data_IF_935287013397
#
_entry.id   IF_935287013397
#
_cell.length_a   1.000
_cell.length_b   1.000
_cell.length_c   1.000
_cell.angle_alpha   90.00
_cell.angle_beta   90.00
_cell.angle_gamma   90.00
#
_symmetry.space_group_name_H-M   'P 1'
#
loop_
_entity.id
_entity.type
_entity.pdbx_description
1 polymer ?
#
# COMPACT_ATOMS: atom_id res chain seq x y z
N UNK A 1 64.26 -2.14 49.88
CA UNK A 1 63.78 -0.87 48.63
C UNK A 1 62.74 -0.44 49.13
N UNK A 2 62.29 0.52 49.18
CA UNK A 2 60.51 1.03 49.45
C UNK A 2 60.10 1.30 48.17
N UNK A 3 58.78 0.83 47.73
CA UNK A 3 58.43 0.88 46.63
C UNK A 3 57.45 2.06 46.61
N UNK A 4 57.90 2.82 45.10
CA UNK A 4 57.13 4.50 45.08
C UNK A 4 56.17 3.40 44.52
N UNK A 5 55.04 4.25 45.13
CA UNK A 5 52.84 4.00 44.53
C UNK A 5 53.03 4.66 43.73
N UNK A 6 53.11 4.61 42.20
CA UNK A 6 52.58 5.36 40.96
C UNK A 6 50.94 5.37 41.06
N UNK A 7 50.64 6.13 41.83
CA UNK A 7 49.60 7.08 41.84
C UNK A 7 49.20 7.70 40.71
N UNK A 8 48.40 7.00 39.82
CA UNK A 8 47.79 7.62 39.08
C UNK A 8 47.16 8.87 39.06
N UNK A 9 47.29 10.03 38.12
CA UNK A 9 46.46 11.43 39.26
C UNK A 9 45.29 11.71 38.64
N UNK A 10 44.93 10.54 37.46
CA UNK A 10 43.66 11.09 36.63
C UNK A 10 42.55 10.52 36.90
N UNK A 11 43.07 9.05 38.00
CA UNK A 11 42.07 7.81 37.79
C UNK A 11 40.98 8.44 38.95
N UNK A 12 40.96 9.56 39.81
CA UNK A 12 39.89 10.00 40.42
C UNK A 12 39.01 10.97 39.68
N UNK A 13 39.42 11.46 38.55
CA UNK A 13 38.46 12.53 37.76
C UNK A 13 37.77 11.57 36.45
N UNK A 14 39.14 10.84 36.16
CA UNK A 14 37.85 9.67 35.68
C UNK A 14 36.41 9.49 35.73
N UNK A 15 36.66 8.70 36.91
CA UNK A 15 36.03 7.94 37.85
C UNK A 15 34.83 8.54 38.04
N UNK A 16 34.88 9.91 38.88
CA UNK A 16 33.69 11.31 38.53
C UNK A 16 33.11 11.59 37.24
N UNK A 17 34.16 11.91 36.37
CA UNK A 17 32.94 11.61 34.83
C UNK A 17 31.95 10.67 34.42
N UNK A 18 32.62 9.74 34.88
CA UNK A 18 31.66 8.03 34.84
C UNK A 18 30.78 8.08 35.12
N UNK A 19 30.54 8.35 36.90
CA UNK A 19 29.69 8.36 37.44
C UNK A 19 28.63 9.67 37.44
N UNK A 20 28.84 10.64 36.49
CA UNK A 20 28.07 11.98 35.84
C UNK A 20 27.27 11.73 34.44
N UNK A 21 27.97 10.73 33.62
CA UNK A 21 28.36 10.17 32.20
C UNK A 21 26.90 9.48 32.96
N UNK A 22 27.19 8.52 33.65
CA UNK A 22 25.86 6.92 33.98
C UNK A 22 24.45 8.07 34.81
N UNK A 23 24.98 8.90 35.27
CA UNK A 23 23.70 9.29 36.07
C UNK A 23 22.96 10.58 34.80
N UNK A 24 23.44 10.93 34.20
CA UNK A 24 22.65 11.81 33.03
C UNK A 24 22.04 10.88 32.04
N UNK A 25 23.47 9.58 31.48
CA UNK A 25 22.40 8.90 30.93
C UNK A 25 21.20 7.72 31.08
N UNK A 26 21.22 7.77 33.27
CA UNK A 26 19.96 6.68 33.82
C UNK A 26 18.86 7.77 33.98
N UNK A 27 19.27 9.16 33.73
CA UNK A 27 18.09 10.47 34.05
C UNK A 27 17.36 10.49 32.63
N UNK A 28 17.86 10.26 31.37
CA UNK A 28 17.74 10.30 29.62
C UNK A 28 17.01 9.45 29.24
N UNK A 29 17.28 7.66 29.74
CA UNK A 29 16.52 6.50 29.62
C UNK A 29 14.96 6.59 30.69
N UNK A 30 15.28 6.95 31.98
CA UNK A 30 13.97 7.41 32.69
C UNK A 30 13.28 8.25 32.27
N UNK A 31 13.35 9.52 31.87
CA UNK A 31 12.54 10.14 30.63
C UNK A 31 11.85 9.76 29.40
N UNK A 32 12.71 9.08 28.88
CA UNK A 32 12.28 8.59 27.46
C UNK A 32 11.29 7.31 28.35
N UNK A 33 11.75 6.66 29.00
CA UNK A 33 10.70 5.75 29.72
C UNK A 33 9.32 6.03 30.43
N UNK A 34 9.17 6.81 30.77
CA UNK A 34 8.32 8.17 31.64
C UNK A 34 7.08 8.36 30.26
N UNK A 35 7.76 8.74 29.04
CA UNK A 35 6.93 9.58 27.64
C UNK A 35 6.40 8.26 27.36
N UNK A 36 6.95 7.30 27.51
CA UNK A 36 6.21 5.43 26.85
C UNK A 36 5.51 5.23 27.10
N UNK A 37 5.22 5.00 28.95
CA UNK A 37 4.27 4.60 29.88
C UNK A 37 3.43 5.47 30.03
N UNK A 38 3.24 7.05 29.93
CA UNK A 38 2.12 7.37 29.57
C UNK A 38 1.63 7.31 28.56
N UNK A 39 2.54 7.23 26.88
CA UNK A 39 2.05 6.76 25.77
C UNK A 39 0.90 5.65 25.71
N UNK A 40 1.25 4.61 26.25
CA UNK A 40 0.57 3.34 26.70
C UNK A 40 -0.57 3.15 27.44
N UNK A 41 -1.01 4.27 28.45
CA UNK A 41 -2.37 4.22 29.06
C UNK A 41 -2.49 5.48 28.98
N UNK A 42 -2.30 6.02 27.58
CA UNK A 42 -3.29 7.37 27.33
C UNK A 42 -4.24 6.70 25.82
N UNK A 43 -3.54 6.17 25.13
CA UNK A 43 -3.41 5.07 24.08
C UNK A 43 -3.05 3.74 23.92
N UNK A 44 -4.09 2.94 24.66
CA UNK A 44 -3.47 1.66 24.65
C UNK A 44 -3.57 0.93 23.28
N UNK A 45 -3.96 1.40 22.15
CA UNK A 45 -4.28 1.04 20.92
C UNK A 45 -3.15 1.72 19.83
N UNK A 46 -2.71 2.36 20.84
CA UNK A 46 -1.75 3.37 19.96
C UNK A 46 -0.24 3.00 19.97
N UNK A 47 -0.13 2.95 18.34
CA UNK A 47 1.17 2.13 17.80
C UNK A 47 2.71 2.76 18.09
N UNK A 48 2.33 4.01 18.75
CA UNK A 48 3.51 5.51 18.76
C UNK A 48 4.35 4.65 19.77
N UNK A 49 4.01 3.95 20.80
CA UNK A 49 4.76 3.21 21.73
C UNK A 49 6.03 2.35 21.34
N UNK A 50 6.12 1.71 20.15
CA UNK A 50 6.41 0.83 19.69
C UNK A 50 7.75 1.81 18.07
N UNK A 51 7.15 2.25 17.52
CA UNK A 51 7.57 2.37 16.10
C UNK A 51 8.83 3.33 16.01
N UNK A 52 9.49 4.17 17.44
CA UNK A 52 10.32 4.87 17.93
C UNK A 52 11.67 3.93 17.30
N UNK A 53 11.70 2.65 17.01
CA UNK A 53 12.88 1.92 16.76
C UNK A 53 12.90 1.09 15.85
N UNK A 54 11.18 1.07 14.85
CA UNK A 54 11.18 0.39 14.11
C UNK A 54 11.37 1.03 13.21
N UNK A 55 12.77 0.44 12.39
CA UNK A 55 13.28 1.13 11.09
C UNK A 55 12.18 1.49 10.18
N UNK A 56 12.79 2.40 9.19
CA UNK A 56 12.31 3.45 8.38
C UNK A 56 12.01 3.17 6.91
N UNK A 57 11.31 1.42 6.98
CA UNK A 57 11.60 0.82 6.18
C UNK A 57 10.36 -0.24 5.53
N UNK A 58 9.38 -0.17 6.81
CA UNK A 58 8.01 -0.47 6.46
C UNK A 58 7.26 0.29 6.37
N UNK A 59 7.39 1.38 6.13
CA UNK A 59 6.63 2.42 5.79
C UNK A 59 6.67 3.34 3.86
N UNK A 60 7.66 2.89 3.11
CA UNK A 60 7.55 3.91 2.08
C UNK A 60 6.28 3.74 1.44
N UNK A 61 5.68 2.15 0.78
CA UNK A 61 4.78 2.15 -0.46
C UNK A 61 3.85 1.93 0.17
N UNK A 62 3.51 1.08 1.77
CA UNK A 62 2.70 1.41 2.50
C UNK A 62 1.58 2.60 2.46
N UNK A 63 2.39 3.56 2.91
CA UNK A 63 2.26 5.13 3.03
C UNK A 63 1.81 5.39 1.76
N UNK A 64 2.28 5.37 0.61
CA UNK A 64 1.62 5.55 -0.52
C UNK A 64 0.17 5.29 -1.40
N UNK A 65 0.21 4.19 -0.47
CA UNK A 65 -1.37 3.50 -0.53
C UNK A 65 -1.52 2.65 -2.40
N UNK A 66 -2.66 2.93 -2.54
CA UNK A 66 -3.18 2.44 -3.85
C UNK A 66 -3.63 4.00 -4.33
N UNK A 67 -3.66 3.85 -6.22
CA UNK A 67 -3.44 4.71 -6.80
C UNK A 67 -4.55 4.17 -8.25
N UNK A 68 -5.33 4.96 -8.54
CA UNK A 68 -6.86 5.01 -9.09
C UNK A 68 -6.57 5.63 -10.33
N UNK A 69 -7.25 5.41 -11.12
CA UNK A 69 -7.68 6.18 -12.36
C UNK A 69 -8.17 7.56 -12.36
N UNK A 70 -7.95 8.44 -13.33
CA UNK A 70 -8.16 10.08 -13.28
C UNK A 70 -9.18 9.94 -14.99
N UNK A 71 -10.10 10.55 -14.40
CA UNK A 71 -11.39 10.85 -15.53
C UNK A 71 -10.92 11.61 -16.56
N UNK A 72 -11.36 11.18 -17.73
CA UNK A 72 -11.27 12.53 -18.37
C UNK A 72 -11.32 13.71 -18.72
N UNK A 73 -11.60 14.78 -17.60
CA UNK A 73 -11.73 15.95 -17.25
C UNK A 73 -10.24 16.36 -16.32
N UNK A 74 -9.06 15.48 -16.30
CA UNK A 74 -8.11 15.50 -15.90
C UNK A 74 -6.96 14.65 -17.14
N UNK A 75 -7.47 14.09 -18.48
CA UNK A 75 -6.17 13.67 -18.84
C UNK A 75 -7.65 13.29 -20.72
N UNK A 76 -6.66 13.84 -21.82
CA UNK A 76 -7.49 13.42 -22.47
C UNK A 76 -6.94 12.08 -23.62
N UNK A 77 -7.98 11.27 -23.70
CA UNK A 77 -7.94 10.77 -24.59
C UNK A 77 -7.21 9.42 -24.31
N UNK A 78 -7.91 8.20 -23.94
CA UNK A 78 -8.29 6.93 -24.68
C UNK A 78 -8.77 5.80 -23.76
N UNK A 79 -9.79 5.07 -23.87
CA UNK A 79 -10.48 3.96 -22.68
C UNK A 79 -9.85 3.14 -22.47
N UNK A 80 -8.24 2.86 -22.05
CA UNK A 80 -7.87 1.77 -21.55
C UNK A 80 -7.42 1.46 -20.54
N UNK A 81 -7.65 1.00 -19.32
CA UNK A 81 -7.13 1.39 -18.03
C UNK A 81 -6.59 -0.21 -18.19
N UNK A 82 -4.91 -0.22 -17.51
CA UNK A 82 -4.47 -1.52 -16.90
C UNK A 82 -4.20 -1.07 -15.63
N UNK A 83 -4.36 -2.45 -14.80
CA UNK A 83 -4.29 -2.48 -13.62
C UNK A 83 -2.58 -3.11 -13.06
N UNK A 84 -1.88 -2.53 -12.71
CA UNK A 84 -0.95 -2.77 -12.20
C UNK A 84 -0.46 -2.67 -10.54
N UNK A 85 0.12 -3.97 -9.85
CA UNK A 85 0.56 -3.78 -8.55
C UNK A 85 1.82 -3.65 -9.02
N UNK A 86 2.77 -2.61 -7.96
CA UNK A 86 3.99 -2.25 -7.67
C UNK A 86 4.60 -2.99 -6.68
N UNK A 87 5.23 -4.29 -6.30
CA UNK A 87 5.46 -4.80 -4.83
C UNK A 87 6.98 -4.29 -4.98
N UNK A 88 7.17 -3.73 -3.80
CA UNK A 88 8.80 -3.56 -3.60
C UNK A 88 9.59 -4.75 -2.78
N UNK A 89 10.74 -4.99 -3.38
CA UNK A 89 11.72 -6.34 -2.94
C UNK A 89 11.53 -6.48 -1.51
N UNK A 90 11.47 -5.24 -0.31
CA UNK A 90 11.54 -5.23 0.53
C UNK A 90 10.34 -5.34 1.00
N UNK A 91 9.32 -5.85 0.54
CA UNK A 91 7.60 -6.29 1.18
C UNK A 91 7.85 -7.44 1.21
N UNK A 92 8.78 -8.62 0.28
CA UNK A 92 8.52 -9.54 -0.32
C UNK A 92 9.52 -10.46 1.39
N UNK A 93 8.92 -11.71 1.35
CA UNK A 93 9.53 -12.34 3.18
C UNK A 93 10.65 -13.09 2.49
N UNK A 94 12.28 -12.99 2.87
CA UNK A 94 13.60 -13.71 2.75
C UNK A 94 13.40 -14.63 3.10
N UNK A 95 12.46 -15.13 3.75
CA UNK A 95 12.68 -16.50 4.45
C UNK A 95 11.96 -17.36 4.01
N UNK A 96 11.28 -17.41 3.22
CA UNK A 96 10.03 -18.22 2.44
C UNK A 96 11.17 -18.31 0.51
N UNK A 97 11.27 -19.51 0.37
CA UNK A 97 11.63 -19.33 -1.38
C UNK A 97 10.71 -18.68 -2.34
N UNK A 98 11.13 -18.15 -3.06
CA UNK A 98 10.66 -17.16 -4.19
C UNK A 98 10.01 -18.18 -5.17
N UNK A 99 8.32 -18.11 -5.83
CA UNK A 99 7.84 -19.13 -6.57
C UNK A 99 8.58 -18.65 -7.86
N UNK A 100 9.33 -20.18 -8.29
CA UNK A 100 9.68 -20.44 -9.64
C UNK A 100 8.33 -20.92 -10.39
N UNK A 101 8.41 -20.71 -11.86
CA UNK A 101 7.74 -20.39 -13.00
C UNK A 101 7.66 -22.14 -13.29
N UNK A 102 6.36 -22.73 -13.57
CA UNK A 102 6.25 -23.76 -13.27
C UNK A 102 6.27 -23.97 -15.36
N UNK A 103 6.25 -25.33 -15.50
CA UNK A 103 6.28 -25.51 -17.02
C UNK A 103 5.56 -24.84 -17.92
N UNK A 104 3.87 -24.18 -17.80
CA UNK A 104 3.06 -23.55 -18.12
C UNK A 104 3.26 -21.92 -18.19
N UNK A 105 4.50 -21.78 -17.39
CA UNK A 105 5.13 -20.60 -17.42
C UNK A 105 4.24 -19.76 -15.85
N UNK A 106 3.98 -20.47 -15.06
CA UNK A 106 3.02 -19.84 -14.56
C UNK A 106 3.60 -19.66 -12.90
N UNK A 107 3.49 -18.64 -12.30
CA UNK A 107 4.29 -18.34 -10.52
C UNK A 107 3.10 -17.93 -9.78
N UNK A 108 3.53 -18.83 -9.00
CA UNK A 108 2.37 -18.26 -7.62
C UNK A 108 2.17 -17.42 -6.92
N UNK A 109 1.35 -17.10 -5.79
CA UNK A 109 1.65 -16.29 -4.86
C UNK A 109 3.35 -16.32 -4.03
N UNK A 110 3.38 -14.47 -4.80
CA UNK A 110 4.49 -14.27 -3.70
C UNK A 110 4.41 -13.95 -2.35
N UNK A 111 5.50 -14.45 -1.45
CA UNK A 111 5.15 -14.25 -0.06
C UNK A 111 5.89 -13.17 0.73
N UNK A 112 4.80 -12.62 0.95
CA UNK A 112 4.84 -10.94 1.84
C UNK A 112 5.32 -11.64 2.91
N UNK A 113 6.14 -10.31 3.27
CA UNK A 113 6.14 -10.00 5.05
C UNK A 113 4.96 -10.02 5.59
N UNK A 114 4.80 -10.23 6.90
CA UNK A 114 3.53 -10.17 7.55
C UNK A 114 2.89 -8.75 7.48
N UNK A 115 1.55 -8.41 7.76
CA UNK A 115 1.26 -6.87 7.77
C UNK A 115 1.66 -6.13 6.29
N UNK A 116 2.38 -6.28 5.09
CA UNK A 116 2.83 -6.08 3.81
C UNK A 116 1.82 -6.51 2.82
N UNK A 117 1.07 -5.76 1.94
CA UNK A 117 0.21 -6.00 1.00
C UNK A 117 0.63 -5.20 -0.45
N UNK A 118 0.32 -5.72 -1.70
CA UNK A 118 -0.08 -5.24 -2.60
C UNK A 118 -0.51 -3.39 -3.09
N UNK A 119 0.01 -3.15 -3.38
CA UNK A 119 -0.54 -1.36 -4.09
C UNK A 119 -0.22 -1.71 -5.38
N UNK A 120 -2.01 -1.52 -5.94
CA UNK A 120 -2.14 -0.94 -7.78
C UNK A 120 -1.64 0.38 -8.02
N UNK A 121 -1.61 0.43 -8.53
CA UNK A 121 -1.81 1.90 -9.77
C UNK A 121 -2.54 1.43 -11.24
N UNK A 122 -3.41 2.47 -11.19
CA UNK A 122 -4.03 2.18 -12.85
C UNK A 122 -3.83 2.90 -13.67
N UNK A 123 -2.89 2.28 -15.00
CA UNK A 123 -2.23 3.14 -15.85
C UNK A 123 -3.73 3.35 -16.73
N UNK A 124 -3.15 5.01 -17.48
CA UNK A 124 -4.35 5.87 -18.20
C UNK A 124 -4.15 5.03 -19.25
N UNK A 125 -3.44 4.69 -19.53
CA UNK A 125 -2.87 3.93 -21.11
C UNK A 125 -2.05 2.67 -20.97
N UNK A 126 -2.25 1.97 -21.98
CA UNK A 126 -1.63 0.80 -22.18
C UNK A 126 -0.08 1.09 -21.85
N UNK A 127 -0.02 0.16 -21.01
CA UNK A 127 1.66 -0.19 -20.61
C UNK A 127 2.48 -0.77 -21.47
N UNK A 128 3.54 -0.17 -21.98
CA UNK A 128 4.67 -0.54 -23.10
C UNK A 128 5.60 -1.55 -22.24
N UNK A 129 5.51 -2.56 -23.26
CA UNK A 129 6.16 -3.83 -22.87
C UNK A 129 7.54 -4.15 -24.23
N UNK A 130 8.54 -3.67 -23.74
CA UNK A 130 9.87 -4.03 -24.84
C UNK A 130 10.32 -4.92 -24.64
N UNK A 131 11.21 -5.66 -25.04
CA UNK A 131 12.17 -6.87 -24.59
C UNK A 131 13.10 -7.17 -26.03
N UNK A 132 14.72 -6.56 -25.67
CA UNK A 132 15.68 -6.79 -26.95
C UNK A 132 16.53 -7.74 -26.10
N UNK A 133 17.13 -8.42 -27.44
CA UNK A 133 17.80 -9.22 -27.18
C UNK A 133 19.22 -9.75 -28.20
N UNK A 134 20.10 -9.41 -27.45
CA UNK A 134 21.21 -9.37 -28.76
C UNK A 134 22.67 -10.46 -28.09
N UNK A 135 22.70 -11.40 -29.26
CA UNK A 135 23.89 -12.24 -28.95
C UNK A 135 24.92 -11.97 -29.03
N UNK A 136 25.86 -11.58 -27.94
CA UNK A 136 27.28 -11.62 -27.50
C UNK A 136 28.31 -13.31 -28.08
N UNK A 137 29.57 -12.55 -28.18
CA UNK A 137 30.61 -13.52 -28.05
C UNK A 137 30.08 -15.31 -27.37
N UNK A 138 29.52 -14.73 -26.28
CA UNK A 138 29.91 -15.56 -25.25
C UNK A 138 28.54 -16.14 -24.77
N UNK A 139 27.42 -15.14 -24.38
CA UNK A 139 26.48 -15.07 -23.99
C UNK A 139 25.21 -14.41 -24.49
N UNK A 140 24.35 -14.46 -24.70
CA UNK A 140 22.85 -13.55 -25.00
C UNK A 140 22.90 -12.48 -23.95
N UNK A 141 22.67 -10.83 -24.02
CA UNK A 141 22.73 -9.63 -23.13
C UNK A 141 21.05 -9.76 -23.50
N UNK A 142 20.29 -9.91 -22.67
CA UNK A 142 18.74 -9.25 -22.83
C UNK A 142 18.46 -7.79 -21.85
N UNK A 143 17.11 -6.96 -22.43
CA UNK A 143 16.75 -5.90 -21.81
C UNK A 143 15.10 -5.94 -21.87
N UNK A 144 14.91 -5.85 -20.59
CA UNK A 144 13.21 -5.55 -20.49
C UNK A 144 12.95 -4.51 -20.26
N UNK A 145 12.21 -3.42 -20.64
CA UNK A 145 11.61 -2.42 -20.39
C UNK A 145 10.44 -2.63 -20.27
N UNK A 146 9.72 -2.03 -19.21
CA UNK A 146 8.30 -2.05 -19.06
C UNK A 146 7.82 -0.64 -18.54
N UNK A 147 7.29 0.14 -19.34
CA UNK A 147 6.47 1.75 -18.89
C UNK A 147 5.13 1.70 -18.67
N UNK A 148 4.55 2.44 -17.11
CA UNK A 148 3.25 2.91 -17.37
C UNK A 148 3.35 4.10 -17.05
N UNK A 149 1.82 4.63 -18.10
CA UNK A 149 1.41 6.10 -17.98
C UNK A 149 0.85 5.98 -17.18
N UNK A 150 0.72 7.36 -16.12
CA UNK A 150 -0.99 7.15 -15.45
C UNK A 150 -0.98 8.83 -15.35
N UNK A 151 -2.20 8.97 -15.42
CA UNK A 151 -2.57 10.00 -15.61
C UNK A 151 -2.80 11.31 -14.05
N UNK A 152 -2.83 12.67 -14.73
CA UNK A 152 -2.70 13.42 -13.55
C UNK A 152 -1.31 13.28 -13.18
N UNK A 153 -1.59 14.96 -12.21
CA UNK A 153 -0.05 14.82 -11.31
C UNK A 153 -0.45 15.06 -9.74
N UNK A 154 -0.51 13.60 -9.49
CA UNK A 154 -1.02 13.69 -8.08
C UNK A 154 0.21 13.61 -7.04
N UNK A 155 0.20 14.31 -5.92
CA UNK A 155 1.00 14.28 -4.90
C UNK A 155 1.68 13.02 -4.70
N UNK A 156 0.78 11.81 -4.16
CA UNK A 156 0.80 10.68 -4.27
C UNK A 156 1.82 10.08 -5.10
N UNK A 157 1.79 10.24 -6.89
CA UNK A 157 2.62 9.90 -7.63
C UNK A 157 4.02 10.81 -7.49
N UNK A 158 4.03 12.22 -7.40
CA UNK A 158 5.09 12.72 -7.04
C UNK A 158 6.33 12.01 -5.45
N UNK A 159 5.46 12.10 -4.86
CA UNK A 159 6.14 11.27 -3.45
C UNK A 159 6.80 9.83 -3.50
N UNK A 160 6.01 9.17 -4.79
CA UNK A 160 6.36 7.93 -4.88
C UNK A 160 7.37 7.30 -5.86
N UNK A 161 7.99 8.70 -6.97
CA UNK A 161 8.98 9.44 -7.26
C UNK A 161 10.28 9.55 -6.64
N UNK A 162 10.42 10.40 -5.96
CA UNK A 162 10.74 11.03 -4.66
C UNK A 162 11.36 10.31 -4.19
N UNK A 163 10.50 9.03 -3.38
CA UNK A 163 11.10 8.01 -2.21
C UNK A 163 11.75 6.73 -2.85
N UNK A 164 10.93 6.59 -4.36
CA UNK A 164 11.47 5.05 -5.01
C UNK A 164 12.31 4.81 -6.40
N UNK A 165 12.94 6.29 -6.45
CA UNK A 165 13.83 6.36 -7.81
C UNK A 165 14.93 5.30 -7.67
N UNK A 166 15.08 4.51 -8.44
CA UNK A 166 16.00 3.53 -8.46
C UNK A 166 15.60 2.22 -7.72
N UNK A 167 14.62 2.07 -6.74
CA UNK A 167 13.73 1.32 -6.00
C UNK A 167 13.81 -0.28 -6.89
N UNK A 168 13.47 -1.41 -6.28
CA UNK A 168 13.38 -2.42 -7.04
C UNK A 168 11.98 -3.26 -6.59
N UNK A 169 11.51 -3.44 -7.61
CA UNK A 169 9.89 -4.17 -7.81
C UNK A 169 9.82 -5.03 -8.61
N UNK A 170 8.85 -5.93 -8.41
CA UNK A 170 7.90 -7.16 -8.88
C UNK A 170 6.84 -6.24 -9.25
N UNK A 171 6.96 -6.60 -10.59
CA UNK A 171 5.28 -5.88 -11.43
C UNK A 171 4.37 -7.24 -11.47
N UNK A 172 3.43 -7.04 -10.72
CA UNK A 172 1.90 -7.77 -11.44
C UNK A 172 1.00 -6.94 -12.50
N UNK A 173 0.36 -7.02 -13.67
CA UNK A 173 -0.07 -6.33 -14.38
C UNK A 173 -1.32 -6.97 -15.31
N UNK A 174 -2.32 -6.51 -15.61
CA UNK A 174 -3.29 -6.78 -16.34
C UNK A 174 -4.34 -6.30 -17.15
N UNK A 175 -4.99 -6.12 -18.44
CA UNK A 175 -5.54 -5.19 -18.61
C UNK A 175 -6.90 -5.37 -17.68
N UNK A 176 -7.45 -4.45 -17.46
CA UNK A 176 -9.14 -4.40 -17.03
C UNK A 176 -9.98 -4.83 -18.25
N UNK A 177 -10.94 -5.81 -17.94
CA UNK A 177 -11.43 -7.22 -18.14
C UNK A 177 -10.88 -8.29 -18.68
N UNK A 178 -9.48 -8.60 -18.46
CA UNK A 178 -8.72 -9.74 -18.32
C UNK A 178 -8.85 -10.00 -17.32
N UNK A 179 -8.50 -11.62 -17.30
CA UNK A 179 -8.94 -12.70 -15.98
C UNK A 179 -7.35 -12.90 -16.15
N UNK A 180 -6.46 -13.30 -16.72
CA UNK A 180 -5.24 -13.23 -16.22
C UNK A 180 -4.54 -12.01 -15.53
N UNK A 181 -3.45 -12.47 -14.69
CA UNK A 181 -2.43 -11.83 -14.18
C UNK A 181 -0.84 -12.04 -15.19
N UNK A 182 -0.01 -11.20 -15.29
CA UNK A 182 1.03 -11.48 -15.87
C UNK A 182 1.82 -10.94 -14.59
N UNK A 183 3.40 -11.59 -14.77
CA UNK A 183 4.57 -11.06 -13.49
C UNK A 183 5.75 -11.01 -13.97
N UNK A 184 6.02 -9.95 -13.93
CA UNK A 184 7.75 -9.46 -14.44
C UNK A 184 8.53 -9.08 -13.36
N UNK A 185 10.07 -9.36 -13.12
CA UNK A 185 10.75 -9.48 -12.43
C UNK A 185 10.12 -11.03 -11.57
N UNK A 186 11.70 -11.02 -10.51
CA UNK A 186 11.95 -11.74 -9.56
C UNK A 186 12.59 -11.15 -8.27
N UNK A 187 12.33 -11.57 -7.06
CA UNK A 187 13.25 -11.71 -5.96
C UNK A 187 14.89 -11.78 -6.24
N UNK A 188 15.36 -12.30 -7.18
CA UNK A 188 16.93 -12.30 -7.42
C UNK A 188 17.31 -11.12 -7.96
N UNK A 189 16.10 -11.06 -9.17
CA UNK A 189 16.45 -10.05 -10.67
C UNK A 189 14.76 -9.08 -10.70
N UNK A 190 14.75 -8.19 -9.69
CA UNK A 190 13.64 -7.15 -9.66
C UNK A 190 13.75 -6.55 -10.97
N UNK A 191 12.56 -5.87 -11.60
CA UNK A 191 12.42 -4.62 -12.02
C UNK A 191 12.96 -3.42 -11.52
N UNK A 192 13.73 -2.54 -11.76
CA UNK A 192 14.28 -1.30 -11.23
C UNK A 192 13.81 -0.17 -11.95
N UNK A 193 13.28 0.90 -11.07
CA UNK A 193 12.94 2.35 -11.41
C UNK A 193 13.55 3.16 -12.25
N UNK A 194 13.76 3.18 -13.45
CA UNK A 194 15.44 3.38 -13.97
C UNK A 194 15.40 4.96 -14.56
N UNK A 195 13.89 5.68 -14.88
CA UNK A 195 13.21 6.76 -15.32
C UNK A 195 12.09 7.08 -14.82
N UNK A 196 11.77 8.03 -14.55
CA UNK A 196 10.13 8.66 -14.33
C UNK A 196 10.40 10.19 -15.43
N UNK A 197 9.38 10.35 -16.17
CA UNK A 197 9.34 11.67 -17.21
C UNK A 197 7.65 12.35 -16.40
N UNK A 198 7.65 13.38 -15.67
CA UNK A 198 6.35 14.01 -15.67
C UNK A 198 6.17 15.06 -16.15
N UNK A 199 5.03 15.22 -16.88
CA UNK A 199 4.18 16.40 -17.96
C UNK A 199 3.36 16.73 -17.74
N UNK A 200 3.16 18.23 -17.22
CA UNK A 200 2.44 19.35 -16.81
C UNK A 200 2.38 20.80 -17.64
N UNK A 201 1.63 20.04 -19.26
CA UNK A 201 1.87 21.55 -20.36
C UNK A 201 0.72 21.22 -20.65
N UNK A 202 0.57 22.51 -21.96
CA UNK A 202 -0.67 22.61 -22.73
C UNK A 202 -1.18 21.19 -23.09
N UNK A 203 -0.23 20.07 -23.25
CA UNK A 203 -0.35 19.17 -24.14
C UNK A 203 -0.32 17.82 -24.02
N UNK A 204 -0.13 18.26 -22.11
CA UNK A 204 -0.64 16.76 -21.29
C UNK A 204 -0.43 16.65 -19.64
N UNK A 205 -0.74 16.28 -19.15
CA UNK A 205 -0.63 15.88 -17.30
C UNK A 205 -0.88 14.24 -17.13
N UNK A 206 0.42 14.12 -16.89
CA UNK A 206 0.94 12.58 -16.45
C UNK A 206 1.93 12.94 -16.54
N UNK A 207 2.40 11.49 -15.68
CA UNK A 207 3.17 10.87 -15.21
C UNK A 207 3.80 9.04 -15.65
N UNK A 208 5.07 9.50 -16.49
CA UNK A 208 5.13 7.86 -16.85
C UNK A 208 6.51 7.20 -15.69
N UNK A 209 6.66 5.91 -15.29
CA UNK A 209 7.23 5.23 -15.15
C UNK A 209 7.83 4.23 -15.92
N UNK A 210 9.30 4.51 -15.76
CA UNK A 210 9.88 3.12 -16.52
C UNK A 210 10.64 2.74 -15.74
N UNK A 211 10.49 1.07 -16.04
CA UNK A 211 11.07 0.02 -15.24
C UNK A 211 12.24 -0.68 -16.12
N UNK A 212 13.06 -1.15 -15.42
CA UNK A 212 14.26 -1.53 -16.57
C UNK A 212 14.71 -3.02 -15.79
N UNK A 213 14.89 -4.51 -16.85
CA UNK A 213 15.47 -5.50 -16.06
C UNK A 213 16.63 -5.88 -17.25
N UNK A 214 17.69 -6.35 -16.90
CA UNK A 214 18.67 -6.72 -17.67
C UNK A 214 18.14 -8.27 -17.75
N UNK A 215 17.79 -8.78 -18.54
CA UNK A 215 16.98 -10.10 -18.77
C UNK A 215 16.69 -10.63 -19.93
N UNK A 216 16.72 -11.99 -20.29
CA UNK A 216 16.37 -12.67 -21.27
C UNK A 216 14.90 -12.72 -21.78
N UNK A 217 14.60 -13.19 -19.84
CA UNK A 217 13.09 -13.94 -18.99
C UNK A 217 12.03 -13.07 -19.70
N UNK A 218 11.23 -13.47 -20.37
CA UNK A 218 9.79 -12.61 -20.94
C UNK A 218 8.75 -12.72 -19.50
N UNK A 219 8.02 -12.17 -19.48
CA UNK A 219 6.82 -12.13 -18.53
C UNK A 219 6.06 -13.57 -18.45
N UNK A 220 5.59 -14.34 -17.38
CA UNK A 220 4.92 -15.00 -16.99
C UNK A 220 3.67 -14.91 -16.16
N UNK A 221 2.69 -16.23 -16.28
CA UNK A 221 1.42 -16.32 -16.25
C UNK A 221 1.69 -15.74 -14.32
N UNK A 222 0.56 -15.42 -14.25
CA UNK A 222 0.43 -15.33 -12.35
C UNK A 222 -0.74 -15.59 -11.87
N UNK A 223 -0.86 -16.63 -11.30
CA UNK A 223 -1.79 -17.32 -10.84
C UNK A 223 -1.73 -17.54 -9.30
N UNK A 224 -1.26 -16.85 -8.57
CA UNK A 224 -1.17 -16.45 -7.09
C UNK A 224 -2.31 -15.61 -6.55
N UNK A 225 -2.22 -15.79 -5.58
CA UNK A 225 -3.41 -14.25 -5.04
C UNK A 225 -2.39 -13.18 -4.65
N UNK A 226 -3.83 -12.05 -4.92
CA UNK A 226 -3.01 -11.03 -4.94
C UNK A 226 -3.61 -10.31 -2.82
N UNK A 227 -2.48 -10.24 -2.57
CA UNK A 227 -2.56 -10.00 -0.81
C UNK A 227 -2.47 -8.49 -0.55
N UNK A 228 -3.38 -8.33 -0.36
CA UNK A 228 -4.17 -7.22 -0.60
C UNK A 228 -4.67 -7.03 0.94
N UNK A 229 -4.53 -5.51 1.89
CA UNK A 229 -5.13 -5.26 3.05
C UNK A 229 -6.40 -6.44 3.59
N UNK A 230 -6.28 -7.04 4.91
CA UNK A 230 -7.50 -7.18 5.28
C UNK A 230 -8.69 -6.38 5.15
N UNK A 231 -9.67 -6.57 5.16
CA UNK A 231 -11.10 -5.50 5.22
C UNK A 231 -10.85 -5.17 6.98
N UNK A 232 -10.43 -4.13 6.73
CA UNK A 232 -11.38 -3.38 8.30
C UNK A 232 -12.13 -4.38 8.77
N UNK A 233 -12.27 -4.94 10.10
CA UNK A 233 -14.01 -4.69 10.30
C UNK A 233 -14.32 -3.47 10.83
N UNK A 234 -15.84 -3.38 10.62
CA UNK A 234 -16.42 -2.53 11.19
C UNK A 234 -17.17 -3.19 12.41
N UNK A 235 -17.28 -2.29 13.20
CA UNK A 235 -17.95 -2.60 14.54
C UNK A 235 -19.37 -3.05 14.51
N UNK A 236 -19.91 -4.18 15.16
CA UNK A 236 -21.56 -4.19 14.91
C UNK A 236 -22.36 -2.85 15.69
N UNK A 237 -23.52 -3.00 14.86
CA UNK A 237 -24.42 -2.08 15.76
C UNK A 237 -23.80 -0.32 15.00
N UNK A 238 -22.54 -0.09 14.86
CA UNK A 238 -22.08 0.54 14.63
C UNK A 238 -23.03 1.74 13.33
N UNK A 239 -23.48 3.03 13.58
CA UNK A 239 -23.93 3.94 12.50
C UNK A 239 -23.16 4.65 11.70
N UNK A 240 -21.45 4.85 11.95
CA UNK A 240 -21.20 5.21 11.29
C UNK A 240 -19.56 4.86 11.27
N UNK A 241 -19.07 4.84 9.81
CA UNK A 241 -18.02 4.14 9.03
C UNK A 241 -16.57 4.91 9.12
N UNK A 242 -16.04 4.53 10.28
CA UNK A 242 -14.75 5.04 10.14
C UNK A 242 -13.81 4.59 9.12
N UNK A 243 -13.22 5.49 8.44
CA UNK A 243 -12.11 5.23 7.14
C UNK A 243 -10.87 6.01 8.14
N UNK A 244 -10.02 4.34 7.82
CA UNK A 244 -8.39 4.37 7.98
C UNK A 244 -7.15 4.72 6.51
N UNK A 245 -6.87 6.02 6.91
CA UNK A 245 -5.82 6.39 5.93
C UNK A 245 -4.99 5.14 4.68
N UNK A 246 -4.74 4.22 5.24
CA UNK A 246 -4.21 2.74 4.48
C UNK A 246 -4.99 1.57 4.64
N UNK A 247 -6.31 1.88 4.97
CA UNK A 247 -7.29 0.67 4.46
C UNK A 247 -8.82 1.48 3.08
N UNK A 248 -9.02 0.65 2.44
CA UNK A 248 -9.99 0.71 1.43
C UNK A 248 -10.83 -0.66 1.43
N UNK A 249 -11.01 -1.17 2.14
CA UNK A 249 -11.64 -2.41 2.55
C UNK A 249 -12.39 -2.55 4.04
N UNK A 250 -13.68 -2.64 4.13
CA UNK A 250 -14.36 -2.65 5.43
C UNK A 250 -15.32 -3.82 5.11
N UNK A 251 -14.81 -4.88 6.46
CA UNK A 251 -15.95 -6.62 6.41
C UNK A 251 -17.00 -5.85 7.16
N UNK A 252 -18.34 -5.68 6.61
CA UNK A 252 -19.07 -5.25 7.40
C UNK A 252 -20.20 -6.31 8.00
N UNK A 253 -20.30 -6.73 9.45
CA UNK A 253 -21.03 -7.89 10.66
C UNK A 253 -22.34 -7.41 10.80
N UNK A 254 -23.08 -8.76 10.94
CA UNK A 254 -24.48 -8.46 11.47
C UNK A 254 -24.28 -7.83 12.85
N UNK A 255 -25.36 -6.91 12.96
CA UNK A 255 -25.52 -6.43 14.10
C UNK A 255 -26.29 -7.71 15.65
N UNK A 256 -25.57 -6.91 17.01
CA UNK A 256 -25.77 -8.02 17.81
C UNK A 256 -27.07 -8.24 17.67
N UNK A 257 -27.67 -7.62 18.11
CA UNK A 257 -29.55 -7.68 18.41
C UNK A 257 -30.38 -7.57 16.96
N UNK A 258 -30.23 -6.83 16.46
CA UNK A 258 -30.97 -6.74 15.08
C UNK A 258 -29.99 -5.85 13.98
N UNK A 259 -30.46 -5.93 12.70
CA UNK A 259 -30.32 -4.56 11.72
C UNK A 259 -30.24 -3.76 11.75
N UNK A 260 -28.75 -3.09 11.90
CA UNK A 260 -28.20 -1.86 12.13
C UNK A 260 -28.10 -0.61 10.75
N UNK A 261 -28.21 0.04 10.59
CA UNK A 261 -28.36 1.71 9.38
C UNK A 261 -26.89 2.32 9.65
N UNK A 262 -25.83 2.36 8.60
CA UNK A 262 -24.74 2.81 8.60
C UNK A 262 -25.41 4.21 7.59
N UNK A 263 -24.84 5.23 8.25
CA UNK A 263 -25.61 6.36 7.63
C UNK A 263 -24.37 7.76 7.55
N UNK A 264 -23.07 7.54 8.20
CA UNK A 264 -22.41 8.45 8.56
C UNK A 264 -20.79 7.68 8.14
N UNK A 265 -19.88 8.87 7.39
CA UNK A 265 -18.58 8.11 7.33
C UNK A 265 -17.46 9.74 7.89
N UNK A 266 -16.18 8.79 8.42
CA UNK A 266 -15.75 9.72 9.02
C UNK A 266 -14.13 9.23 8.97
N UNK A 267 -12.71 10.03 9.17
CA UNK A 267 -11.56 9.40 9.13
C UNK A 267 -11.35 9.55 7.38
N UNK A 268 -12.24 10.38 6.93
CA UNK A 268 -11.96 11.10 5.42
C UNK A 268 -11.26 12.74 5.69
N UNK A 269 -10.07 12.94 4.87
CA UNK A 269 -9.87 14.28 4.67
C UNK A 269 -9.79 14.39 3.27
N UNK A 270 -9.22 15.88 2.97
CA UNK A 270 -9.52 16.57 2.13
C UNK A 270 -8.57 15.83 0.52
N UNK A 271 -6.99 15.39 1.10
CA UNK A 271 -6.80 14.22 0.09
C UNK A 271 -6.92 13.14 -0.03
N UNK A 272 -7.65 12.54 0.68
CA UNK A 272 -8.39 11.08 0.41
C UNK A 272 -9.57 11.43 -1.08
N UNK A 273 -10.05 12.33 -1.93
CA UNK A 273 -10.80 12.52 -2.81
C UNK A 273 -10.45 12.15 -4.10
N UNK A 274 -11.20 11.04 -4.31
CA UNK A 274 -10.77 10.16 -5.38
C UNK A 274 -10.47 8.89 -5.18
N UNK A 275 -10.04 8.68 -3.73
CA UNK A 275 -9.82 6.67 -3.46
C UNK A 275 -11.51 5.90 -3.57
N UNK A 276 -11.28 5.17 -4.00
CA UNK A 276 -12.07 3.83 -3.55
C UNK A 276 -12.28 3.41 -2.22
N UNK A 277 -13.81 3.23 -1.64
CA UNK A 277 -13.81 2.47 -0.12
C UNK A 277 -14.46 1.43 -0.90
N UNK A 278 -14.56 0.02 -0.65
CA UNK A 278 -15.19 -1.42 -1.10
C UNK A 278 -15.56 -1.42 0.72
N UNK A 279 -16.95 -1.70 0.71
CA UNK A 279 -17.52 -2.64 1.77
C UNK A 279 -18.13 -3.99 1.46
N UNK A 280 -17.39 -4.69 2.03
CA UNK A 280 -17.58 -6.54 1.92
C UNK A 280 -19.09 -6.85 3.25
N UNK A 281 -19.98 -7.42 2.50
CA UNK A 281 -21.16 -7.80 3.18
C UNK A 281 -20.41 -9.29 4.16
N UNK A 282 -20.72 -9.51 5.06
CA UNK A 282 -20.48 -10.77 6.38
C UNK A 282 -21.42 -10.92 6.93
N UNK A 283 -22.45 -10.47 7.49
CA UNK A 283 -24.22 -10.45 7.96
C UNK A 283 -24.65 -11.57 7.37
N UNK A 284 -25.93 -12.23 7.50
CA UNK A 284 -26.47 -13.10 7.69
C UNK A 284 -27.75 -12.55 7.71
N UNK A 285 -28.44 -12.69 8.75
CA UNK A 285 -29.90 -12.35 9.38
C UNK A 285 -30.15 -11.39 10.42
N UNK A 286 -28.84 -10.38 10.28
CA UNK A 286 -29.29 -8.98 10.77
C UNK A 286 -28.24 -8.42 10.15
N UNK A 287 -28.39 -8.48 8.62
CA UNK A 287 -27.42 -7.86 8.13
C UNK A 287 -27.47 -6.17 8.09
N UNK A 288 -26.32 -5.29 8.05
CA UNK A 288 -26.40 -3.95 8.33
C UNK A 288 -26.72 -3.58 6.90
N UNK A 289 -27.60 -2.33 6.86
CA UNK A 289 -27.98 -1.70 5.60
C UNK A 289 -27.25 -0.12 5.57
N UNK A 290 -27.04 0.08 4.19
CA UNK A 290 -26.85 1.52 3.49
C UNK A 290 -27.62 1.97 2.78
N UNK A 291 -28.40 3.11 3.26
CA UNK A 291 -29.58 3.79 2.27
C UNK A 291 -29.14 4.97 1.64
N UNK A 292 -29.60 5.26 0.68
CA UNK A 292 -29.72 7.21 0.00
C UNK A 292 -29.37 8.10 1.14
N UNK A 293 -28.26 8.84 1.14
CA UNK A 293 -27.77 9.75 2.40
C UNK A 293 -27.20 10.79 1.90
N UNK A 294 -27.13 11.95 2.60
CA UNK A 294 -26.19 13.12 2.33
C UNK A 294 -24.55 12.52 2.67
N UNK A 295 -24.49 11.27 3.23
CA UNK A 295 -23.13 10.61 3.20
C UNK A 295 -22.94 9.69 1.95
N UNK A 296 -23.87 9.06 1.43
CA UNK A 296 -23.91 8.01 0.69
C UNK A 296 -24.98 8.30 0.02
N UNK A 297 -24.39 8.47 -1.10
CA UNK A 297 -24.90 8.58 -2.91
C UNK A 297 -24.98 7.45 -3.49
N UNK A 298 -25.82 6.95 -3.94
CA UNK A 298 -26.26 5.64 -3.98
C UNK A 298 -26.75 6.18 -5.57
N UNK A 299 -26.05 5.46 -6.83
CA UNK A 299 -27.03 5.51 -8.24
C UNK A 299 -27.93 5.43 -8.27
N UNK A 300 -28.77 4.32 -7.95
CA UNK A 300 -29.89 3.83 -8.11
C UNK A 300 -31.00 4.36 -6.81
N UNK A 301 -29.99 4.77 -5.93
CA UNK A 301 -31.41 5.15 -4.54
C UNK A 301 -31.61 3.88 -3.79
N UNK A 302 -31.18 2.78 -4.37
CA UNK A 302 -31.83 1.23 -3.64
C UNK A 302 -30.77 1.44 -2.76
N UNK A 303 -31.48 0.71 -1.17
CA UNK A 303 -30.58 0.36 -0.23
C UNK A 303 -29.85 -0.77 -0.28
N UNK A 304 -28.71 -0.71 -0.12
CA UNK A 304 -27.55 -1.93 0.00
C UNK A 304 -27.21 -2.66 1.34
N UNK A 305 -27.81 -3.79 1.14
CA UNK A 305 -27.51 -4.90 2.37
C UNK A 305 -26.07 -5.53 2.39
N UNK A 306 -25.35 -5.36 3.75
CA UNK A 306 -24.33 -5.84 4.02
C UNK A 306 -24.33 -8.00 4.22
N UNK A 307 -24.97 -8.42 3.40
CA UNK A 307 -25.03 -10.08 3.36
C UNK A 307 -23.94 -10.31 2.96
N UNK A 308 -23.42 -11.66 3.41
CA UNK A 308 -22.71 -12.60 2.43
C UNK A 308 -22.21 -12.79 1.26
N UNK A 309 -21.11 -12.08 1.02
CA UNK A 309 -21.11 -12.20 -0.75
C UNK A 309 -21.55 -11.02 -0.92
N UNK A 310 -22.14 -10.15 -0.73
CA UNK A 310 -22.20 -8.79 -1.06
C UNK A 310 -21.40 -8.08 -1.02
N UNK A 311 -21.04 -6.63 -2.13
CA UNK A 311 -20.21 -5.78 -2.23
C UNK A 311 -20.34 -4.45 -2.57
N UNK A 312 -20.04 -3.34 -2.28
CA UNK A 312 -20.28 -2.20 -2.60
C UNK A 312 -18.85 -1.06 -2.80
N UNK A 313 -18.86 -0.44 -4.06
CA UNK A 313 -17.76 0.19 -3.88
C UNK A 313 -18.16 1.69 -4.00
N UNK A 314 -17.27 2.85 -3.12
CA UNK A 314 -17.70 3.92 -3.09
C UNK A 314 -16.13 5.22 -3.52
N UNK A 315 -16.59 5.92 -3.82
CA UNK A 315 -15.91 6.85 -4.52
C UNK A 315 -15.70 7.99 -3.26
N UNK A 316 -14.74 8.65 -2.99
CA UNK A 316 -14.54 9.90 -1.86
C UNK A 316 -14.73 10.99 -2.76
N UNK A 317 -15.93 11.80 -2.34
CA UNK A 317 -16.58 12.88 -3.16
C UNK A 317 -15.42 14.05 -2.59
N UNK A 318 -15.71 13.74 -1.21
CA UNK A 318 -15.46 15.12 -0.30
C UNK A 318 -14.99 14.62 1.30
N UNK A 319 -14.81 15.09 2.58
CA UNK A 319 -14.23 14.57 3.50
C UNK A 319 -15.55 13.71 4.21
N UNK A 320 -16.80 13.89 4.03
CA UNK A 320 -18.04 14.15 4.24
C UNK A 320 -19.00 12.76 3.40
N UNK A 321 -18.67 12.81 2.27
CA UNK A 321 -19.09 12.08 1.25
C UNK A 321 -18.58 11.01 0.09
N UNK A 322 -19.21 9.70 0.17
CA UNK A 322 -18.95 8.77 -0.44
C UNK A 322 -20.11 8.64 -2.19
N UNK A 323 -19.76 8.80 -3.44
CA UNK A 323 -20.62 8.14 -4.20
C UNK A 323 -20.30 6.72 -4.90
N UNK A 324 -21.31 5.78 -4.62
CA UNK A 324 -21.30 4.67 -5.57
C UNK A 324 -20.26 4.76 -7.18
N UNK A 325 -19.69 3.73 -7.07
CA UNK A 325 -18.84 3.35 -8.01
C UNK A 325 -20.02 2.53 -9.06
N UNK A 326 -20.20 3.05 -10.56
CA UNK A 326 -20.75 2.30 -11.30
C UNK A 326 -20.25 0.75 -11.95
N UNK A 327 -21.65 -0.19 -11.82
CA UNK A 327 -21.18 -1.45 -12.05
C UNK A 327 -20.84 -2.29 -10.59
N UNK A 328 -20.34 -1.44 -9.37
CA UNK A 328 -19.36 -1.89 -8.58
C UNK A 328 -20.31 -2.48 -7.73
N UNK A 329 -21.38 -2.88 -7.38
CA UNK A 329 -22.49 -3.39 -6.73
C UNK A 329 -22.78 -4.77 -7.35
N UNK A 330 -22.47 -5.68 -5.81
CA UNK A 330 -22.75 -7.07 -5.90
C UNK A 330 -24.26 -7.16 -4.74
N UNK A 331 -25.23 -7.58 -5.09
CA UNK A 331 -26.36 -7.58 -3.94
C UNK A 331 -26.56 -9.30 -3.84
N UNK A 332 -26.29 -10.01 -2.76
CA UNK A 332 -26.82 -11.48 -2.53
C UNK A 332 -27.93 -11.39 -1.73
N UNK A 333 -29.01 -12.45 -2.20
CA UNK A 333 -30.20 -12.43 -1.81
C UNK A 333 -30.51 -12.36 -0.24
#
# INVERSE_FOLDING_TARGET
MKARKISDPFLKGNKAARRIQLRFFLSLMTLIALVFVVGMILEPDSTLGITGFSGTTMAALMAIGDVDDVSDRKTHGSNIAYKVYLVDIDQVNPDVAFPLPNANREISTIPMKEGQYMKYFIAHDIPTFTATGEKGDITTSGENNFAIIMGGMRDQLLDFVEQHAGGKFIIIFKEVGETQWYILGNYDRPMVLSSFEAKNDKDGRYITFTFKRTSIDQYYKYVGDIIRVPAASHAADATKLTIKPANNRYAIPDGSEATYAISTVDGLTANDKGRYITLEGTGTDKAATIAESSAFILIDGATWTAKAGSSITFQVLDPSTLIEVEGSRVQTA
#
